data_IF_488332350894
#
_entry.id   IF_488332350894
#
_cell.length_a   1.000
_cell.length_b   1.000
_cell.length_c   1.000
_cell.angle_alpha   90.00
_cell.angle_beta   90.00
_cell.angle_gamma   90.00
#
_symmetry.space_group_name_H-M   'P 1'
#
loop_
_entity.id
_entity.type
_entity.pdbx_description
1 polymer ?
#
# COMPACT_ATOMS: atom_id res chain seq x y z
N UNK A 1 -23.64 22.30 5.78
CA UNK A 1 -23.05 21.95 4.49
C UNK A 1 -23.64 21.02 3.89
N UNK A 2 -24.04 20.91 2.41
CA UNK A 2 -24.77 19.97 1.86
C UNK A 2 -23.79 18.91 0.35
N UNK A 3 -23.94 17.71 0.67
CA UNK A 3 -22.76 16.88 -0.16
C UNK A 3 -23.65 16.30 -1.06
N UNK A 4 -23.16 16.91 -2.38
CA UNK A 4 -23.68 16.56 -3.77
C UNK A 4 -22.81 15.17 -4.77
N UNK A 5 -22.62 14.37 -3.97
CA UNK A 5 -22.24 13.20 -5.36
C UNK A 5 -22.71 12.91 -6.65
N UNK A 6 -21.97 11.85 -7.42
CA UNK A 6 -22.27 12.02 -8.81
C UNK A 6 -22.19 13.52 -9.89
N UNK A 7 -21.58 14.24 -9.60
CA UNK A 7 -22.29 15.05 -9.90
C UNK A 7 -20.87 15.30 -11.16
N UNK A 8 -21.28 15.17 -12.43
CA UNK A 8 -19.97 14.51 -13.99
C UNK A 8 -19.86 15.59 -14.80
N UNK A 9 -18.88 15.96 -14.65
CA UNK A 9 -18.60 17.14 -16.46
C UNK A 9 -17.95 16.53 -17.30
N UNK A 10 -17.40 17.07 -18.29
CA UNK A 10 -16.64 16.84 -19.18
C UNK A 10 -15.11 16.67 -18.80
N UNK A 11 -14.18 16.03 -19.34
CA UNK A 11 -12.49 16.29 -18.92
C UNK A 11 -11.86 17.66 -18.69
N UNK A 12 -12.26 18.46 -20.17
CA UNK A 12 -11.97 19.79 -20.50
C UNK A 12 -12.68 21.13 -19.77
N UNK A 13 -13.39 20.98 -18.98
CA UNK A 13 -14.71 21.62 -18.34
C UNK A 13 -13.52 23.02 -17.98
N UNK A 14 -13.85 23.97 -17.93
CA UNK A 14 -13.37 25.17 -17.23
C UNK A 14 -13.96 25.24 -15.82
N UNK A 15 -13.20 25.79 -15.23
CA UNK A 15 -13.51 25.51 -13.54
C UNK A 15 -15.21 26.74 -13.25
N UNK A 16 -15.19 27.26 -13.99
CA UNK A 16 -16.51 28.16 -13.50
C UNK A 16 -17.56 27.20 -13.74
N UNK A 17 -17.26 25.75 -14.89
CA UNK A 17 -18.48 24.37 -14.66
C UNK A 17 -18.87 23.92 -13.80
N UNK A 18 -18.25 23.84 -12.19
CA UNK A 18 -18.25 23.43 -11.20
C UNK A 18 -19.44 23.91 -10.09
N UNK A 19 -19.48 25.11 -10.12
CA UNK A 19 -20.79 26.03 -8.96
C UNK A 19 -21.58 26.19 -10.20
N UNK A 20 -21.59 26.52 -11.33
CA UNK A 20 -23.07 26.22 -12.16
C UNK A 20 -23.53 25.05 -12.28
N UNK A 21 -23.00 23.97 -11.97
CA UNK A 21 -23.18 22.46 -12.33
C UNK A 21 -24.22 22.51 -11.21
N UNK A 22 -23.56 22.63 -10.04
CA UNK A 22 -23.97 22.72 -8.16
C UNK A 22 -25.32 23.29 -8.24
N UNK A 23 -25.52 25.26 -9.02
CA UNK A 23 -26.18 25.92 -8.91
C UNK A 23 -28.07 25.17 -9.67
N UNK A 24 -27.23 24.69 -10.66
CA UNK A 24 -28.07 23.64 -11.42
C UNK A 24 -28.97 22.56 -11.01
N UNK A 25 -27.92 21.83 -10.44
CA UNK A 25 -28.39 20.29 -9.62
C UNK A 25 -28.95 20.34 -8.54
N UNK A 26 -29.05 21.64 -7.86
CA UNK A 26 -29.77 22.21 -6.23
C UNK A 26 -30.80 22.77 -6.51
N UNK A 27 -30.67 23.14 -7.72
CA UNK A 27 -32.41 24.49 -8.09
C UNK A 27 -31.85 25.39 -7.88
N UNK A 28 -30.84 25.92 -7.31
CA UNK A 28 -29.91 27.65 -6.92
C UNK A 28 -30.02 28.77 -7.55
N UNK A 29 -29.76 29.92 -6.97
CA UNK A 29 -28.88 30.50 -7.72
C UNK A 29 -27.35 30.76 -7.47
N UNK A 30 -26.80 31.41 -8.12
CA UNK A 30 -25.26 31.53 -7.80
C UNK A 30 -25.55 32.51 -6.50
N UNK A 31 -26.55 33.61 -6.37
CA UNK A 31 -26.66 34.62 -4.40
C UNK A 31 -26.70 33.21 -3.72
N UNK A 32 -27.01 32.23 -4.39
CA UNK A 32 -27.41 31.66 -2.43
C UNK A 32 -26.53 30.30 -2.49
N UNK A 33 -25.44 30.37 -3.27
CA UNK A 33 -24.01 29.77 -3.88
C UNK A 33 -22.97 30.20 -2.59
N UNK A 34 -22.80 29.88 -0.96
CA UNK A 34 -21.98 30.75 -0.50
C UNK A 34 -20.37 30.19 -0.25
N UNK A 35 -20.19 29.12 -0.80
CA UNK A 35 -19.00 28.63 -0.71
C UNK A 35 -18.92 26.84 -1.46
N UNK A 36 -18.52 26.55 -1.87
CA UNK A 36 -18.14 24.79 -2.62
C UNK A 36 -16.97 24.42 -2.12
N UNK A 37 -16.30 23.40 -1.82
CA UNK A 37 -14.91 22.35 -1.57
C UNK A 37 -15.17 21.05 -2.20
N UNK A 38 -14.23 20.81 -3.25
CA UNK A 38 -14.39 19.30 -3.79
C UNK A 38 -14.22 18.38 -2.73
N UNK A 39 -14.89 17.39 -2.27
CA UNK A 39 -14.80 16.20 -1.58
C UNK A 39 -14.32 15.03 -1.76
N UNK A 40 -14.47 14.96 -2.98
CA UNK A 40 -13.50 13.65 -3.97
C UNK A 40 -13.67 14.33 -5.47
N UNK A 41 -12.83 13.69 -6.52
CA UNK A 41 -12.69 13.79 -7.73
C UNK A 41 -12.69 12.10 -8.19
N UNK A 42 -13.49 11.71 -9.05
CA UNK A 42 -12.90 10.52 -9.81
C UNK A 42 -12.94 11.28 -11.50
N UNK A 43 -12.70 10.33 -12.26
CA UNK A 43 -12.46 10.00 -14.02
C UNK A 43 -13.39 9.03 -13.72
N UNK A 44 -14.42 9.00 -15.22
CA UNK A 44 -15.04 7.49 -15.83
C UNK A 44 -14.04 7.28 -17.43
N UNK A 45 -13.36 6.59 -17.32
CA UNK A 45 -12.68 6.68 -18.69
C UNK A 45 -13.10 5.04 -19.54
N UNK A 46 -13.80 4.87 -19.41
CA UNK A 46 -14.48 3.74 -19.76
C UNK A 46 -14.82 3.94 -21.27
N UNK A 47 -15.64 5.09 -21.79
CA UNK A 47 -15.69 5.53 -23.14
C UNK A 47 -14.27 6.29 -23.63
N UNK A 48 -13.26 6.45 -23.90
CA UNK A 48 -12.15 7.26 -23.81
C UNK A 48 -12.35 8.50 -25.07
N UNK A 49 -13.39 8.52 -25.91
CA UNK A 49 -13.73 9.48 -26.73
C UNK A 49 -14.60 10.32 -25.98
N UNK A 50 -15.03 10.34 -24.79
CA UNK A 50 -16.20 10.94 -24.23
C UNK A 50 -15.38 10.80 -22.43
N UNK A 51 -14.22 11.21 -22.13
CA UNK A 51 -14.01 11.03 -20.67
C UNK A 51 -14.51 12.25 -19.38
N UNK A 52 -15.37 11.60 -18.44
CA UNK A 52 -15.87 12.69 -17.25
C UNK A 52 -15.21 12.98 -16.45
N UNK A 53 -15.06 13.64 -15.48
CA UNK A 53 -14.78 13.69 -13.88
C UNK A 53 -15.77 13.85 -13.59
N UNK A 54 -16.07 13.10 -12.37
CA UNK A 54 -16.84 12.35 -11.12
C UNK A 54 -16.69 13.13 -9.81
N UNK A 55 -17.32 14.16 -9.36
CA UNK A 55 -17.49 15.15 -8.37
C UNK A 55 -18.56 14.52 -7.18
N UNK A 56 -17.60 14.27 -6.05
CA UNK A 56 -18.70 14.60 -4.79
C UNK A 56 -17.84 16.34 -4.52
N UNK A 57 -19.27 17.08 -3.93
CA UNK A 57 -18.68 18.51 -3.74
C UNK A 57 -19.50 18.89 -2.16
N UNK A 58 -18.93 18.89 -1.36
CA UNK A 58 -19.39 19.93 -0.19
C UNK A 58 -19.49 20.71 -0.38
N UNK A 59 -21.02 21.87 -0.48
CA UNK A 59 -21.80 22.69 -0.63
C UNK A 59 -22.26 23.47 0.54
N UNK A 60 -22.10 24.76 0.84
CA UNK A 60 -22.49 26.00 1.66
C UNK A 60 -23.46 26.67 1.01
N UNK A 61 -24.26 26.48 1.53
CA UNK A 61 -25.61 27.66 0.60
C UNK A 61 -26.74 27.67 1.34
N UNK A 62 -27.35 28.68 0.76
CA UNK A 62 -28.34 29.62 2.03
C UNK A 62 -29.56 28.86 1.97
N UNK A 63 -30.46 28.95 3.79
CA UNK A 63 -31.54 28.12 3.53
C UNK A 63 -31.31 26.72 3.72
N UNK A 64 -30.16 25.98 3.91
CA UNK A 64 -29.80 24.72 4.06
C UNK A 64 -30.66 23.36 3.92
N UNK A 65 -31.76 23.41 5.20
CA UNK A 65 -32.54 22.67 5.24
C UNK A 65 -33.76 22.78 3.95
N UNK A 66 -34.00 23.76 3.98
CA UNK A 66 -34.74 24.17 2.70
C UNK A 66 -34.76 23.45 1.32
N UNK A 67 -33.04 24.10 1.16
CA UNK A 67 -32.78 23.20 0.14
C UNK A 67 -32.40 21.47 0.15
N UNK A 68 -32.45 20.95 1.04
CA UNK A 68 -32.38 19.15 1.22
C UNK A 68 -33.82 19.26 1.43
N UNK A 69 -34.91 19.36 2.01
CA UNK A 69 -36.13 19.19 2.14
C UNK A 69 -36.51 18.54 0.59
N UNK A 70 -36.33 19.55 -0.35
CA UNK A 70 -36.57 19.77 -1.85
C UNK A 70 -35.90 18.35 -2.55
N UNK A 71 -35.14 17.92 -2.00
CA UNK A 71 -34.16 16.34 -2.31
C UNK A 71 -34.12 15.11 -1.15
N UNK A 72 -35.32 15.19 -0.43
CA UNK A 72 -35.52 14.22 0.71
C UNK A 72 -35.24 12.35 -0.04
N UNK A 73 -35.48 12.08 -1.02
CA UNK A 73 -35.07 10.62 -1.68
C UNK A 73 -34.13 10.45 -2.87
N UNK A 74 -33.52 11.73 -2.87
CA UNK A 74 -32.08 11.82 -3.25
C UNK A 74 -31.13 11.58 -2.68
N UNK A 75 -30.91 10.40 -3.10
CA UNK A 75 -29.64 9.80 -2.47
C UNK A 75 -28.09 10.74 -2.84
N UNK A 76 -28.42 11.08 -3.13
CA UNK A 76 -26.89 11.90 -4.57
C UNK A 76 -27.02 13.81 -3.78
N UNK A 77 -28.03 13.99 -2.86
CA UNK A 77 -27.61 15.51 -1.97
C UNK A 77 -28.20 14.45 -0.60
N UNK A 78 -27.35 15.09 0.55
CA UNK A 78 -27.37 14.63 1.69
C UNK A 78 -26.64 16.05 2.81
N UNK A 79 -26.83 16.02 4.12
CA UNK A 79 -26.12 16.65 4.69
C UNK A 79 -24.52 15.91 5.09
N UNK A 80 -23.08 17.02 4.58
CA UNK A 80 -22.05 16.37 4.71
C UNK A 80 -22.08 15.79 5.74
N UNK A 81 -21.25 14.48 5.64
CA UNK A 81 -20.99 13.65 6.53
C UNK A 81 -20.35 14.13 7.93
N UNK A 82 -20.17 13.90 9.34
CA UNK A 82 -18.86 14.58 10.22
C UNK A 82 -17.69 13.64 9.89
N UNK A 83 -17.00 13.89 9.14
CA UNK A 83 -15.87 13.24 9.08
C UNK A 83 -14.41 13.25 10.13
N UNK A 84 -14.72 13.56 11.14
CA UNK A 84 -14.28 14.13 12.28
C UNK A 84 -13.60 13.04 13.21
N UNK A 85 -12.31 12.75 13.51
CA UNK A 85 -12.24 11.65 14.60
C UNK A 85 -12.45 11.58 15.94
N UNK A 86 -13.06 11.00 16.34
CA UNK A 86 -13.51 10.64 17.93
C UNK A 86 -12.21 10.25 18.71
N UNK A 87 -11.63 10.85 19.21
CA UNK A 87 -10.52 10.50 20.16
C UNK A 87 -11.44 10.32 21.51
N UNK A 88 -11.50 8.67 22.09
CA UNK A 88 -11.65 8.43 23.17
C UNK A 88 -10.57 8.67 24.44
N UNK A 89 -10.69 9.17 24.95
CA UNK A 89 -9.76 9.71 26.20
C UNK A 89 -9.97 8.56 26.57
N UNK A 90 -8.50 7.43 27.30
CA UNK A 90 -7.67 6.62 27.72
C UNK A 90 -6.32 7.04 28.78
N UNK A 91 -6.33 6.97 29.86
CA UNK A 91 -5.10 7.00 30.70
C UNK A 91 -5.08 5.58 31.63
N UNK A 92 -3.11 5.65 31.36
CA UNK A 92 -2.98 4.53 32.03
C UNK A 92 -3.00 4.95 33.41
N UNK A 93 -3.19 3.45 34.38
CA UNK A 93 -3.07 3.55 35.70
C UNK A 93 -1.60 4.36 35.91
N UNK A 94 -1.71 4.97 37.45
CA UNK A 94 -0.28 4.88 37.58
C UNK A 94 0.66 4.13 38.15
N UNK A 95 2.02 4.03 37.51
CA UNK A 95 2.96 3.13 37.62
C UNK A 95 2.51 1.68 36.70
N UNK A 96 1.69 1.84 35.67
CA UNK A 96 2.05 0.92 34.72
C UNK A 96 2.59 1.06 33.65
N UNK A 97 2.82 -0.08 33.14
CA UNK A 97 4.12 0.17 31.81
C UNK A 97 3.06 0.75 30.52
N UNK A 98 4.31 1.51 29.79
CA UNK A 98 4.31 2.12 28.70
C UNK A 98 3.96 1.35 27.33
N UNK A 99 2.79 1.73 26.55
CA UNK A 99 2.38 0.62 25.27
C UNK A 99 3.58 0.47 24.43
N UNK A 100 4.03 -1.09 24.41
CA UNK A 100 4.87 -1.25 23.03
C UNK A 100 4.05 -1.21 21.96
N UNK A 101 5.35 -0.77 20.70
CA UNK A 101 4.05 -1.60 19.33
C UNK A 101 5.88 -2.15 18.65
N UNK A 102 5.43 -2.97 18.06
CA UNK A 102 6.54 -4.25 17.21
C UNK A 102 6.05 -3.58 15.67
N UNK A 103 7.20 -3.03 15.17
CA UNK A 103 7.58 -2.46 13.70
C UNK A 103 6.67 -0.84 13.76
N UNK A 104 7.32 -0.30 12.56
CA UNK A 104 7.31 0.91 12.32
C UNK A 104 6.80 1.16 11.06
N UNK A 105 6.49 -0.10 10.44
CA UNK A 105 5.29 0.01 8.95
C UNK A 105 3.98 1.17 9.51
N UNK A 106 2.93 1.42 8.32
CA UNK A 106 1.95 1.80 8.38
C UNK A 106 0.88 1.46 9.77
N UNK A 107 0.82 0.83 10.09
CA UNK A 107 0.00 -0.19 11.06
C UNK A 107 0.43 0.28 12.27
N UNK A 108 1.51 0.47 12.91
CA UNK A 108 2.24 0.53 14.16
C UNK A 108 2.72 1.99 14.18
N UNK A 109 3.36 2.40 12.86
CA UNK A 109 3.41 4.27 12.63
C UNK A 109 1.93 4.87 13.29
N UNK A 110 0.73 4.04 12.67
CA UNK A 110 -0.38 4.76 12.83
C UNK A 110 -1.07 4.61 14.50
N UNK A 111 -0.88 3.06 14.99
CA UNK A 111 -1.46 2.78 16.48
C UNK A 111 -0.33 3.74 17.17
N UNK A 112 1.15 3.98 17.29
CA UNK A 112 2.17 4.87 18.03
C UNK A 112 1.39 6.16 18.01
N UNK A 113 0.85 6.95 16.45
CA UNK A 113 0.30 8.58 16.71
C UNK A 113 -0.88 8.52 17.46
N UNK A 114 -1.76 7.70 17.34
CA UNK A 114 -2.91 7.66 18.15
C UNK A 114 -2.81 7.56 19.56
N UNK A 115 -1.81 6.69 19.96
CA UNK A 115 -1.20 6.56 21.37
C UNK A 115 -0.01 7.40 22.13
N UNK A 116 0.16 8.01 21.74
CA UNK A 116 1.21 9.28 21.61
C UNK A 116 0.19 10.77 21.65
N UNK A 117 -1.02 10.35 20.76
CA UNK A 117 -2.12 11.71 20.80
C UNK A 117 -2.83 11.57 22.05
N UNK A 118 -2.44 10.40 22.47
CA UNK A 118 -3.40 10.37 24.10
C UNK A 118 -2.30 10.22 25.26
N UNK A 119 -1.40 10.94 25.02
CA UNK A 119 -0.32 11.19 26.14
C UNK A 119 0.09 9.51 26.63
N UNK A 120 -0.27 8.47 26.03
CA UNK A 120 0.59 7.06 26.76
C UNK A 120 2.14 6.82 26.37
N UNK A 121 2.58 7.84 25.60
CA UNK A 121 4.02 7.79 25.81
C UNK A 121 4.46 6.56 25.30
N UNK A 122 4.05 6.10 24.09
CA UNK A 122 4.22 4.49 23.37
C UNK A 122 5.63 4.17 22.94
N UNK A 123 6.13 3.14 23.83
CA UNK A 123 8.09 2.47 23.04
C UNK A 123 7.60 2.03 21.70
N UNK A 124 8.41 2.13 20.67
CA UNK A 124 8.49 1.72 19.43
C UNK A 124 9.84 1.17 19.19
N UNK A 125 9.41 -0.51 18.23
CA UNK A 125 10.54 -1.07 18.18
C UNK A 125 10.43 -1.65 16.96
N UNK A 126 11.34 -1.34 16.41
CA UNK A 126 11.54 -1.79 14.66
C UNK A 126 12.86 -2.49 14.78
N UNK A 127 13.18 -3.78 14.53
CA UNK A 127 13.94 -4.26 13.40
C UNK A 127 15.23 -3.62 12.72
N UNK A 128 14.45 -3.00 11.87
CA UNK A 128 15.70 -2.62 10.93
C UNK A 128 15.80 -0.85 11.03
N UNK A 129 16.03 0.12 10.18
CA UNK A 129 17.21 1.16 10.51
C UNK A 129 16.11 2.41 9.99
N UNK A 130 16.60 3.54 10.44
CA UNK A 130 15.44 4.99 10.28
C UNK A 130 16.25 5.23 8.75
N UNK A 131 14.81 5.76 8.22
CA UNK A 131 14.52 5.73 6.42
C UNK A 131 16.08 6.10 5.55
N UNK A 132 16.63 6.95 6.09
CA UNK A 132 17.98 7.20 5.39
C UNK A 132 18.78 6.38 5.16
N UNK A 133 19.38 5.53 6.17
CA UNK A 133 20.13 4.47 6.45
C UNK A 133 19.60 3.31 5.45
N UNK A 134 18.43 3.29 6.33
CA UNK A 134 17.97 1.95 5.22
C UNK A 134 17.77 2.40 3.99
N UNK A 135 17.74 3.18 3.19
CA UNK A 135 17.76 3.62 1.96
C UNK A 135 18.93 3.20 1.50
N UNK A 136 20.06 3.57 1.58
CA UNK A 136 21.19 2.92 1.51
C UNK A 136 21.43 1.83 1.77
N UNK A 137 21.25 1.26 2.47
CA UNK A 137 20.99 -0.41 2.97
C UNK A 137 20.35 -1.08 1.20
N UNK A 138 19.01 -0.56 1.09
CA UNK A 138 18.15 -0.88 0.38
C UNK A 138 18.85 -0.65 -1.25
N UNK A 139 19.36 0.26 -1.34
CA UNK A 139 20.11 0.63 -2.76
C UNK A 139 21.36 -0.58 -2.94
N UNK A 140 22.19 -0.65 -1.65
CA UNK A 140 23.16 -1.63 -1.42
C UNK A 140 22.68 -3.56 -2.60
N UNK A 141 21.43 -3.38 -2.44
CA UNK A 141 20.75 -4.21 -3.16
C UNK A 141 20.98 -4.18 -4.57
N UNK A 142 20.17 -3.24 -4.77
CA UNK A 142 19.34 -2.98 -5.77
C UNK A 142 21.10 -2.53 -6.95
N UNK A 143 22.18 -2.05 -6.08
CA UNK A 143 23.30 -1.35 -7.43
C UNK A 143 24.59 -2.77 -7.08
N UNK A 144 24.66 -3.33 -6.24
CA UNK A 144 25.93 -4.54 -5.45
C UNK A 144 25.25 -5.91 -5.78
N UNK A 145 23.87 -5.82 -5.18
CA UNK A 145 23.86 -7.33 -4.95
C UNK A 145 23.88 -8.11 -3.27
N UNK A 146 24.23 -6.66 -2.46
CA UNK A 146 24.38 -7.00 -1.53
C UNK A 146 23.35 -6.55 -0.56
N UNK A 147 22.26 -7.98 0.25
CA UNK A 147 21.48 -7.69 0.69
C UNK A 147 22.09 -7.51 2.47
N UNK A 148 21.38 -6.82 3.10
CA UNK A 148 21.11 -6.67 4.43
C UNK A 148 19.69 -7.75 4.91
N UNK A 149 19.76 -8.42 5.96
CA UNK A 149 18.49 -9.03 5.93
C UNK A 149 17.47 -8.06 7.11
N UNK A 150 18.29 -7.11 7.53
CA UNK A 150 17.49 -6.25 8.51
C UNK A 150 16.91 -5.18 8.51
N UNK A 151 17.60 -5.00 6.93
CA UNK A 151 17.71 -3.17 6.74
C UNK A 151 17.04 -3.60 4.69
N UNK A 152 16.15 -3.59 4.62
CA UNK A 152 15.77 -3.70 3.29
C UNK A 152 14.23 -2.93 2.80
N UNK A 153 13.48 -3.66 1.32
CA UNK A 153 12.41 -3.12 1.39
C UNK A 153 11.14 -3.25 1.99
N UNK A 154 11.12 -4.57 3.19
CA UNK A 154 10.59 -5.12 4.26
C UNK A 154 10.62 -4.32 5.42
N UNK A 155 12.20 -4.14 6.01
CA UNK A 155 12.41 -3.65 7.08
C UNK A 155 12.51 -2.69 7.39
N UNK A 156 12.41 -1.73 8.11
CA UNK A 156 13.41 -0.41 8.58
C UNK A 156 11.68 0.57 8.98
N UNK A 157 12.06 1.46 9.13
CA UNK A 157 11.18 2.55 9.17
C UNK A 157 9.94 2.90 8.05
N UNK A 158 9.47 3.03 7.95
CA UNK A 158 7.91 3.65 7.39
C UNK A 158 7.44 1.40 6.95
N UNK A 159 8.14 0.73 7.26
CA UNK A 159 7.96 -0.65 6.59
C UNK A 159 7.82 -0.89 5.25
N UNK A 160 7.19 -2.03 4.90
CA UNK A 160 6.94 -2.66 2.95
C UNK A 160 6.48 -0.94 2.35
N UNK A 161 5.92 0.22 3.27
CA UNK A 161 5.07 1.29 2.80
C UNK A 161 6.18 2.13 1.91
N UNK A 162 7.06 2.68 2.63
CA UNK A 162 7.98 3.75 2.01
C UNK A 162 8.77 3.45 0.59
N UNK A 163 9.07 2.28 0.03
CA UNK A 163 9.36 1.83 -0.95
C UNK A 163 8.71 1.19 -1.92
N UNK A 164 7.38 2.36 -2.55
CA UNK A 164 5.89 1.93 -2.89
C UNK A 164 5.79 3.17 -3.74
N UNK A 165 4.64 3.00 -4.64
CA UNK A 165 4.06 4.00 -5.54
C UNK A 165 2.77 4.82 -4.10
N UNK A 166 2.74 4.44 -3.05
CA UNK A 166 2.02 4.44 -1.92
C UNK A 166 0.67 5.27 -2.29
N UNK A 167 -0.40 3.99 -3.09
CA UNK A 167 -1.52 3.82 -3.18
C UNK A 167 -2.41 3.62 -2.43
N UNK A 168 -3.14 4.54 -1.86
CA UNK A 168 -4.49 4.77 -0.78
C UNK A 168 -5.98 5.16 -1.13
N UNK A 169 -6.05 3.98 -1.40
CA UNK A 169 -7.46 3.57 -1.68
C UNK A 169 -7.98 2.18 -1.11
N UNK A 170 -9.11 2.15 -0.98
CA UNK A 170 -9.76 0.62 -0.41
C UNK A 170 -10.88 0.88 -0.92
N UNK A 171 -11.66 -0.28 -0.96
CA UNK A 171 -12.88 -0.78 -1.66
C UNK A 171 -13.94 -1.17 -0.35
N UNK A 172 -13.16 -1.35 0.97
CA UNK A 172 -14.24 -1.10 1.64
C UNK A 172 -14.73 -0.07 2.71
N UNK A 173 -16.45 -0.60 3.06
CA UNK A 173 -17.09 0.48 3.93
C UNK A 173 -16.38 1.12 4.94
N UNK A 174 -15.83 2.26 5.45
CA UNK A 174 -15.57 2.83 6.44
C UNK A 174 -16.39 3.82 6.98
N UNK A 175 -17.62 3.67 8.02
CA UNK A 175 -18.66 4.55 8.49
C UNK A 175 -18.00 5.57 9.58
N UNK A 176 -16.62 4.87 10.45
CA UNK A 176 -16.05 5.38 11.10
C UNK A 176 -15.33 6.58 10.76
N UNK A 177 -15.07 6.89 9.47
CA UNK A 177 -13.99 7.47 8.91
C UNK A 177 -12.34 7.76 9.51
N UNK A 178 -12.11 6.11 9.65
CA UNK A 178 -10.79 6.35 10.26
C UNK A 178 -9.56 6.56 8.34
N UNK A 179 -10.19 6.04 7.19
CA UNK A 179 -9.28 6.58 6.10
C UNK A 179 -9.36 8.05 6.30
N UNK A 180 -9.94 8.49 6.26
CA UNK A 180 -9.90 9.95 6.45
C UNK A 180 -9.00 10.51 7.92
N UNK A 181 -8.80 10.23 8.53
CA UNK A 181 -7.81 10.24 10.17
C UNK A 181 -6.64 10.34 9.32
N UNK A 182 -6.26 8.73 8.68
CA UNK A 182 -4.77 8.29 8.41
C UNK A 182 -4.31 9.62 7.25
N UNK A 183 -5.18 10.08 6.34
CA UNK A 183 -5.24 10.57 5.19
C UNK A 183 -4.86 12.02 5.50
N UNK A 184 -5.11 12.61 6.53
CA UNK A 184 -5.13 13.44 7.17
C UNK A 184 -4.06 13.84 7.89
N UNK A 185 -3.47 12.96 8.88
CA UNK A 185 -2.13 12.23 9.32
C UNK A 185 -1.29 13.04 8.44
N UNK A 186 -1.58 12.00 7.29
CA UNK A 186 -0.63 12.28 6.33
C UNK A 186 -0.13 13.54 5.77
N UNK A 187 -1.35 14.26 5.08
CA UNK A 187 -1.14 15.80 4.79
C UNK A 187 -0.16 16.40 5.86
N UNK A 188 -0.59 16.40 7.26
CA UNK A 188 -0.24 17.01 8.13
C UNK A 188 1.14 16.83 8.41
N UNK A 189 1.76 15.24 7.80
CA UNK A 189 3.25 15.10 8.10
C UNK A 189 4.10 15.46 6.21
N UNK A 190 3.33 16.39 5.74
CA UNK A 190 3.83 16.78 4.25
C UNK A 190 3.32 15.95 3.33
N UNK A 191 2.56 15.25 2.53
CA UNK A 191 1.55 14.07 2.22
C UNK A 191 1.23 15.32 0.85
N UNK A 192 1.40 14.83 -0.27
CA UNK A 192 0.31 16.05 -1.15
C UNK A 192 -1.20 16.52 -0.56
N UNK A 193 -2.33 17.82 -0.57
CA UNK A 193 -3.12 17.52 -0.50
C UNK A 193 -4.19 16.99 -1.10
N UNK A 194 -3.65 16.93 -2.45
CA UNK A 194 -4.55 15.98 -3.59
C UNK A 194 -5.12 14.73 -2.79
N UNK A 195 -4.35 14.16 -2.18
CA UNK A 195 -5.00 12.63 -1.25
C UNK A 195 -5.79 12.63 -0.63
N UNK A 196 -6.34 13.64 -0.25
CA UNK A 196 -7.58 14.21 0.21
C UNK A 196 -9.24 14.44 -0.38
N UNK A 197 -8.44 14.13 -1.68
CA UNK A 197 -9.91 14.40 -2.42
C UNK A 197 -9.31 13.59 -3.67
N UNK A 198 -8.45 13.23 -4.12
CA UNK A 198 -8.16 11.94 -5.27
C UNK A 198 -8.69 11.15 -4.97
N UNK A 199 -9.48 10.12 -5.80
CA UNK A 199 -10.40 8.86 -5.54
C UNK A 199 -9.39 7.79 -5.88
N UNK A 200 -8.65 8.24 -6.45
CA UNK A 200 -7.48 6.76 -6.42
C UNK A 200 -5.76 7.61 -6.10
N UNK A 201 -5.76 8.19 -5.00
CA UNK A 201 -4.94 8.38 -4.44
C UNK A 201 -3.26 8.06 -4.19
N UNK A 202 -2.31 8.83 -4.60
CA UNK A 202 -0.81 8.19 -4.39
C UNK A 202 0.20 9.20 -3.83
N UNK A 203 1.18 8.58 -3.00
CA UNK A 203 2.36 9.82 -2.37
C UNK A 203 3.35 9.39 -3.23
N UNK A 204 3.67 8.30 -3.83
CA UNK A 204 5.09 8.14 -4.42
C UNK A 204 6.12 7.67 -3.37
N UNK A 205 7.24 7.04 -3.80
CA UNK A 205 8.46 6.62 -2.28
C UNK A 205 8.88 8.01 -1.87
N UNK A 206 9.78 9.11 -2.82
CA UNK A 206 10.42 10.11 -1.67
C UNK A 206 9.79 10.95 -0.94
N UNK A 207 8.48 11.16 -1.21
CA UNK A 207 7.11 11.76 -0.60
C UNK A 207 7.14 10.79 0.63
N UNK A 208 7.20 9.39 0.49
CA UNK A 208 7.04 8.65 1.85
C UNK A 208 7.91 8.74 2.55
N UNK A 209 9.22 8.93 2.42
CA UNK A 209 10.63 9.01 3.38
C UNK A 209 10.52 9.89 4.04
N UNK A 210 10.00 11.46 3.51
CA UNK A 210 10.01 12.72 4.33
C UNK A 210 8.59 12.74 5.26
N UNK A 211 7.43 12.01 4.71
CA UNK A 211 6.43 12.13 5.57
C UNK A 211 6.90 10.90 6.89
N UNK A 212 7.00 9.71 6.84
CA UNK A 212 7.43 8.95 7.78
C UNK A 212 8.48 9.21 8.80
N UNK A 213 9.26 10.47 8.05
CA UNK A 213 10.27 11.09 9.36
C UNK A 213 9.56 12.20 10.31
N UNK A 214 8.50 12.71 9.66
CA UNK A 214 7.89 13.75 10.20
C UNK A 214 6.69 13.59 11.38
N UNK A 215 6.05 11.95 10.94
CA UNK A 215 5.60 11.19 12.12
C UNK A 215 6.34 11.13 12.77
N UNK A 216 7.48 10.33 12.95
CA UNK A 216 8.46 10.37 13.88
C UNK A 216 8.64 11.21 14.93
N UNK A 217 9.23 12.27 14.30
CA UNK A 217 9.63 13.41 14.98
C UNK A 217 8.24 13.77 15.75
N UNK A 218 6.57 13.81 15.22
CA UNK A 218 5.65 14.27 15.94
C UNK A 218 5.26 12.95 17.01
N UNK A 219 5.42 11.33 16.88
CA UNK A 219 5.31 11.32 18.04
C UNK A 219 6.01 11.21 19.24
N UNK A 220 7.54 11.28 18.14
CA UNK A 220 8.66 11.58 19.71
C UNK A 220 8.35 12.94 20.45
N UNK A 221 7.67 14.40 19.99
CA UNK A 221 7.15 15.17 20.24
C UNK A 221 6.52 14.93 21.51
N UNK A 222 5.64 14.32 21.01
CA UNK A 222 4.37 13.93 21.91
C UNK A 222 5.29 12.70 23.08
N UNK A 223 6.10 12.16 23.10
CA UNK A 223 6.80 11.46 24.74
C UNK A 223 6.79 10.28 23.97
N UNK A 224 6.49 9.59 22.60
CA UNK A 224 6.89 8.42 22.39
C UNK A 224 8.17 8.12 21.73
N UNK A 225 8.98 7.07 21.90
CA UNK A 225 9.94 7.09 22.12
C UNK A 225 10.24 5.46 20.51
N UNK A 226 11.11 5.99 19.92
CA UNK A 226 11.80 4.94 18.96
C UNK A 226 13.03 4.47 19.28
N UNK A 227 12.49 2.81 19.07
CA UNK A 227 14.11 2.02 19.35
C UNK A 227 14.64 0.86 17.63
N UNK A 228 15.15 1.62 16.95
CA UNK A 228 15.03 1.29 15.63
C UNK A 228 16.43 0.27 15.97
N UNK A 229 16.54 -0.97 14.61
CA UNK A 229 17.43 -2.43 15.23
C UNK A 229 17.37 -2.58 16.37
N UNK A 230 16.03 -2.69 16.79
CA UNK A 230 15.48 -3.25 18.28
C UNK A 230 14.63 -4.64 17.53
N UNK A 231 15.32 -5.48 17.42
CA UNK A 231 14.14 -6.90 16.88
C UNK A 231 13.75 -7.45 18.61
N UNK A 232 12.53 -8.03 18.52
CA UNK A 232 12.04 -8.63 19.54
C UNK A 232 12.11 -10.10 18.97
N UNK A 233 12.76 -10.80 19.96
CA UNK A 233 13.30 -12.60 19.95
C UNK A 233 12.24 -12.91 20.66
N UNK A 234 11.69 -12.85 21.62
CA UNK A 234 11.07 -13.54 22.56
C UNK A 234 9.76 -12.57 23.50
N UNK A 235 8.76 -13.62 23.41
CA UNK A 235 7.85 -12.86 24.38
C UNK A 235 7.68 -13.78 25.89
N UNK A 236 7.53 -13.19 26.91
CA UNK A 236 7.28 -13.07 28.41
C UNK A 236 5.72 -13.43 28.24
N UNK A 237 5.31 -15.23 28.94
CA UNK A 237 3.67 -15.26 28.79
C UNK A 237 3.26 -15.84 29.94
N UNK A 238 2.85 -14.98 30.74
CA UNK A 238 2.57 -15.28 32.35
C UNK A 238 0.93 -15.59 32.37
N UNK A 239 0.44 -17.11 32.73
CA UNK A 239 -1.16 -16.99 32.75
C UNK A 239 -2.02 -16.67 31.78
N UNK A 240 -1.57 -16.54 30.45
CA UNK A 240 -1.89 -16.01 29.09
C UNK A 240 -2.10 -14.31 28.61
N UNK A 241 -1.05 -13.91 30.04
CA UNK A 241 -0.74 -12.35 29.15
C UNK A 241 0.41 -12.20 29.07
N UNK A 242 0.57 -11.24 28.31
CA UNK A 242 1.84 -10.85 27.93
C UNK A 242 2.83 -10.20 29.23
N UNK A 243 3.76 -10.30 29.69
CA UNK A 243 4.49 -9.78 30.91
C UNK A 243 5.76 -8.98 30.39
N UNK A 244 6.33 -9.23 29.35
CA UNK A 244 7.81 -8.54 28.75
C UNK A 244 8.17 -9.14 27.19
N UNK A 245 9.00 -8.28 27.12
CA UNK A 245 9.69 -9.19 25.57
C UNK A 245 11.58 -8.77 25.50
N UNK A 246 11.41 -10.13 25.03
CA UNK A 246 13.41 -10.24 24.60
C UNK A 246 13.58 -9.25 23.40
N UNK A 247 14.67 -9.00 23.61
CA UNK A 247 15.05 -8.29 22.59
C UNK A 247 16.73 -8.87 22.27
N UNK A 248 16.89 -8.79 20.57
CA UNK A 248 17.74 -9.88 20.33
C UNK A 248 19.01 -9.40 21.15
N UNK A 249 19.59 -8.06 21.13
CA UNK A 249 20.81 -7.82 22.16
C UNK A 249 21.16 -8.57 23.63
N UNK A 250 19.68 -8.96 24.33
CA UNK A 250 19.60 -9.61 25.21
C UNK A 250 18.99 -8.92 26.05
N UNK A 251 18.58 -7.52 25.61
CA UNK A 251 17.72 -7.22 26.65
C UNK A 251 16.47 -7.21 26.99
N UNK A 252 15.84 -6.91 27.94
CA UNK A 252 14.77 -7.20 28.53
C UNK A 252 13.70 -5.93 28.26
N UNK A 253 12.25 -6.00 28.34
CA UNK A 253 11.38 -4.79 28.32
C UNK A 253 10.11 -5.65 28.86
N UNK A 254 9.82 -5.04 29.95
CA UNK A 254 8.66 -5.53 30.60
C UNK A 254 7.43 -4.57 29.98
N UNK A 255 6.06 -5.08 29.64
CA UNK A 255 5.15 -5.10 29.02
C UNK A 255 3.76 -5.86 28.96
N UNK A 256 2.90 -5.25 29.28
CA UNK A 256 1.69 -5.80 29.22
C UNK A 256 0.49 -5.56 28.11
N UNK A 257 0.92 -4.52 26.89
CA UNK A 257 -0.12 -4.18 26.15
C UNK A 257 1.25 -3.94 24.99
N UNK A 258 0.68 -4.94 23.90
CA UNK A 258 1.62 -4.78 23.22
C UNK A 258 1.29 -5.05 21.57
N UNK A 259 1.06 -4.32 21.05
CA UNK A 259 0.97 -4.26 19.59
C UNK A 259 1.82 -5.03 18.71
N UNK A 260 1.51 -5.97 18.00
CA UNK A 260 2.31 -7.07 16.86
C UNK A 260 1.83 -6.30 15.49
N UNK A 261 2.39 -5.10 15.21
CA UNK A 261 2.65 -4.53 13.19
C UNK A 261 3.61 -4.85 12.75
N UNK A 262 4.02 -6.09 12.92
CA UNK A 262 5.46 -6.40 11.91
C UNK A 262 5.34 -6.65 10.69
N UNK A 263 4.60 -6.85 9.91
CA UNK A 263 4.25 -7.05 8.85
C UNK A 263 4.07 -8.81 8.40
N UNK A 264 3.94 -9.11 7.25
CA UNK A 264 4.21 -10.44 6.83
C UNK A 264 5.32 -10.75 6.36
N UNK A 265 6.52 -10.12 6.22
CA UNK A 265 7.63 -10.36 5.58
C UNK A 265 8.41 -11.04 7.03
N UNK A 266 7.98 -10.41 8.44
CA UNK A 266 8.39 -10.86 10.13
C UNK A 266 8.77 -12.52 10.02
N UNK A 267 9.39 -13.53 9.23
CA UNK A 267 9.09 -15.25 8.98
C UNK A 267 9.52 -15.91 10.33
N UNK A 268 10.84 -15.40 10.58
CA UNK A 268 11.67 -15.33 12.07
C UNK A 268 10.67 -15.18 13.68
N UNK A 269 9.97 -13.87 13.43
CA UNK A 269 8.96 -13.65 14.32
C UNK A 269 8.06 -14.28 14.60
N UNK A 270 7.13 -15.06 13.47
CA UNK A 270 5.78 -15.70 13.43
C UNK A 270 6.27 -17.03 13.74
N UNK A 271 7.97 -17.52 13.50
CA UNK A 271 7.70 -18.83 14.01
C UNK A 271 8.16 -18.63 15.45
N UNK A 272 8.50 -17.87 16.39
CA UNK A 272 8.89 -17.29 17.60
C UNK A 272 7.64 -17.09 18.52
N UNK A 273 6.27 -16.48 17.66
CA UNK A 273 4.97 -16.95 18.12
C UNK A 273 4.15 -18.23 18.33
N UNK A 274 4.11 -18.87 17.55
CA UNK A 274 3.54 -20.23 17.68
C UNK A 274 4.61 -21.03 18.02
N UNK A 275 6.02 -20.90 18.43
CA UNK A 275 6.62 -21.84 19.75
C UNK A 275 6.59 -21.39 20.98
N UNK A 276 6.56 -19.96 21.18
CA UNK A 276 5.87 -19.25 22.62
C UNK A 276 4.48 -19.58 22.88
N UNK A 277 3.54 -20.65 21.96
CA UNK A 277 2.00 -20.51 22.06
C UNK A 277 0.85 -19.94 21.58
N UNK A 278 1.58 -18.96 20.75
CA UNK A 278 0.48 -17.73 20.37
C UNK A 278 -0.53 -18.49 19.28
N UNK A 279 -1.25 -18.36 18.86
CA UNK A 279 -2.59 -18.81 18.40
C UNK A 279 -2.08 -18.56 16.81
N UNK A 280 -2.11 -19.36 15.73
CA UNK A 280 -1.61 -19.49 14.48
C UNK A 280 -2.70 -19.83 13.36
N UNK A 281 -2.91 -19.77 12.34
CA UNK A 281 -3.65 -20.10 11.44
C UNK A 281 -3.34 -20.06 9.85
N UNK A 282 -2.49 -20.91 8.85
CA UNK A 282 -2.52 -20.70 7.72
C UNK A 282 -3.74 -19.98 6.98
N UNK A 283 -3.11 -19.13 6.33
CA UNK A 283 -3.91 -18.11 5.64
C UNK A 283 -3.81 -17.86 3.77
N UNK A 284 -4.38 -18.26 3.38
CA UNK A 284 -4.92 -18.11 1.41
C UNK A 284 -3.85 -16.73 0.95
N UNK A 285 -3.00 -16.56 0.02
CA UNK A 285 -2.33 -15.45 -0.47
C UNK A 285 -2.35 -15.56 -1.89
N UNK A 286 -1.78 -15.13 -2.68
CA UNK A 286 -1.46 -15.40 -4.00
C UNK A 286 0.22 -15.12 -4.57
N UNK A 287 0.53 -15.78 -5.51
CA UNK A 287 1.73 -15.65 -6.50
C UNK A 287 1.59 -15.63 -7.61
N UNK A 288 2.96 -14.78 -8.24
CA UNK A 288 2.62 -14.60 -9.89
C UNK A 288 4.28 -14.02 -10.08
N UNK A 289 3.99 -13.59 -11.02
CA UNK A 289 5.51 -12.47 -11.60
C UNK A 289 4.85 -10.97 -11.72
N UNK A 290 6.00 -10.11 -12.29
CA UNK A 290 5.89 -9.06 -12.44
C UNK A 290 5.91 -8.57 -13.89
N UNK A 291 4.56 -8.12 -14.36
CA UNK A 291 4.53 -8.20 -15.84
C UNK A 291 4.69 -6.35 -16.48
N UNK A 292 5.98 -6.07 -17.50
CA UNK A 292 6.28 -4.88 -17.99
C UNK A 292 5.58 -4.59 -19.21
N UNK A 293 5.16 -3.36 -19.20
CA UNK A 293 5.15 -2.89 -20.26
C UNK A 293 5.08 -1.55 -20.68
N UNK A 294 5.62 -1.04 -21.97
CA UNK A 294 5.67 0.57 -21.85
C UNK A 294 4.57 1.25 -21.60
N UNK A 295 4.84 2.59 -20.58
CA UNK A 295 3.47 2.93 -20.40
C UNK A 295 2.89 3.66 -21.04
N UNK A 296 3.03 4.20 -22.40
CA UNK A 296 2.28 4.82 -23.03
C UNK A 296 1.67 3.91 -24.50
N UNK A 297 1.79 2.36 -24.01
CA UNK A 297 0.67 1.50 -24.27
C UNK A 297 -0.52 1.57 -23.88
N UNK A 298 -0.77 1.77 -21.88
CA UNK A 298 -1.35 1.93 -21.23
C UNK A 298 -2.44 3.09 -21.33
N UNK A 299 -1.78 4.27 -21.55
CA UNK A 299 -1.56 5.85 -21.67
C UNK A 299 -2.58 5.61 -23.49
N UNK A 300 -2.40 4.62 -23.95
CA UNK A 300 -2.99 5.13 -25.59
C UNK A 300 -4.21 3.69 -25.62
N UNK A 301 -4.58 3.27 -24.59
CA UNK A 301 -5.20 1.88 -24.63
C UNK A 301 -6.26 2.71 -23.91
N UNK A 302 -6.24 3.16 -22.74
CA UNK A 302 -6.94 3.88 -21.42
C UNK A 302 -7.94 5.18 -21.93
N UNK A 303 -6.74 5.92 -22.39
CA UNK A 303 -7.28 7.45 -22.68
C UNK A 303 -7.01 8.14 -24.05
N UNK A 304 -6.34 7.39 -25.00
CA UNK A 304 -6.70 7.41 -26.31
C UNK A 304 -6.18 8.89 -26.78
N UNK A 305 -6.68 10.05 -26.65
CA UNK A 305 -6.72 11.02 -27.33
C UNK A 305 -5.90 12.28 -26.43
N UNK A 306 -6.44 11.70 -24.79
CA UNK A 306 -6.05 12.29 -23.74
C UNK A 306 -4.70 11.66 -23.15
N UNK A 307 -4.69 11.18 -23.72
CA UNK A 307 -2.96 10.65 -23.43
C UNK A 307 -1.67 11.32 -22.66
N UNK A 308 -1.46 11.50 -21.78
CA UNK A 308 -0.66 12.62 -21.16
C UNK A 308 -1.41 13.94 -20.67
N UNK A 309 -2.68 13.81 -20.32
CA UNK A 309 -3.49 14.85 -19.75
C UNK A 309 -2.91 14.86 -18.45
N UNK A 310 -2.73 16.32 -17.58
CA UNK A 310 -2.12 16.43 -15.95
C UNK A 310 -3.08 15.95 -15.56
N UNK A 311 -4.67 16.22 -15.61
CA UNK A 311 -5.70 15.65 -14.81
C UNK A 311 -6.31 14.06 -14.39
N UNK A 312 -5.47 13.61 -15.65
CA UNK A 312 -6.10 12.02 -15.44
C UNK A 312 -4.44 11.63 -15.15
N UNK A 313 -3.29 11.79 -15.19
CA UNK A 313 -1.92 11.38 -15.38
C UNK A 313 -1.66 9.97 -15.76
N UNK A 314 -0.79 9.21 -15.53
CA UNK A 314 -0.22 7.86 -16.01
C UNK A 314 -1.32 6.84 -15.46
N UNK A 315 -2.01 5.96 -16.80
CA UNK A 315 -2.74 5.25 -17.09
C UNK A 315 -3.10 4.04 -16.29
N UNK A 316 -4.25 3.90 -15.39
CA UNK A 316 -3.89 2.11 -14.58
C UNK A 316 -4.84 0.88 -15.23
N UNK A 317 -4.75 -0.11 -14.84
CA UNK A 317 -5.45 -1.39 -15.21
C UNK A 317 -5.75 -2.02 -14.21
N UNK A 318 -6.98 -2.71 -13.73
CA UNK A 318 -6.79 -4.29 -12.97
C UNK A 318 -8.10 -4.73 -13.90
N UNK A 319 -7.40 -6.04 -14.30
CA UNK A 319 -7.98 -7.02 -14.64
C UNK A 319 -7.88 -8.51 -13.94
N UNK A 320 -8.53 -9.53 -14.05
CA UNK A 320 -8.78 -10.26 -13.85
C UNK A 320 -9.90 -11.53 -14.69
N UNK A 321 -9.07 -12.62 -14.50
CA UNK A 321 -9.88 -13.92 -15.30
C UNK A 321 -9.73 -15.24 -14.90
N UNK A 322 -11.04 -15.60 -14.97
CA UNK A 322 -11.18 -17.29 -14.40
C UNK A 322 -10.76 -18.05 -15.16
N UNK A 323 -9.43 -19.13 -14.90
CA UNK A 323 -9.14 -19.85 -15.61
C UNK A 323 -9.65 -21.34 -16.04
N UNK A 324 -9.42 -21.59 -17.17
CA UNK A 324 -10.18 -23.50 -17.25
C UNK A 324 -9.76 -24.12 -15.91
N UNK A 325 -8.67 -24.27 -15.37
CA UNK A 325 -7.98 -24.76 -14.74
C UNK A 325 -8.80 -24.70 -13.06
N UNK A 326 -9.97 -23.91 -12.94
CA UNK A 326 -10.67 -23.41 -11.92
C UNK A 326 -9.29 -22.16 -10.78
N UNK A 327 -8.64 -21.66 -11.28
CA UNK A 327 -7.94 -20.51 -10.60
C UNK A 327 -8.49 -19.55 -11.05
N UNK A 328 -8.11 -18.48 -10.78
CA UNK A 328 -8.52 -16.99 -10.64
C UNK A 328 -7.27 -16.07 -11.15
N UNK A 329 -6.56 -15.94 -12.00
CA UNK A 329 -5.56 -14.78 -12.11
C UNK A 329 -6.06 -13.49 -12.35
N UNK A 330 -5.43 -12.22 -11.37
CA UNK A 330 -5.23 -11.03 -11.68
C UNK A 330 -4.07 -10.11 -11.50
N UNK A 331 -4.37 -9.00 -11.87
CA UNK A 331 -3.50 -7.81 -11.74
C UNK A 331 -3.65 -7.01 -10.23
N UNK A 332 -2.35 -7.43 -9.64
CA UNK A 332 -2.14 -6.63 -8.60
C UNK A 332 -0.77 -5.38 -8.46
N UNK A 333 -1.30 -5.01 -7.32
CA UNK A 333 -0.28 -3.73 -6.87
C UNK A 333 0.37 -2.66 -8.22
N UNK A 334 -0.93 -2.59 -9.75
CA UNK A 334 -0.19 -2.01 -10.81
C UNK A 334 0.17 -0.35 -10.37
N UNK A 335 1.35 -0.09 -10.86
CA UNK A 335 2.20 1.00 -10.67
C UNK A 335 2.26 1.90 -12.16
N UNK A 336 1.66 2.56 -12.31
CA UNK A 336 2.17 3.62 -13.72
C UNK A 336 3.10 3.91 -13.64
N UNK A 337 4.08 3.89 -14.93
CA UNK A 337 5.48 4.38 -14.81
C UNK A 337 6.21 4.49 -14.07
N UNK A 338 6.17 3.19 -13.75
CA UNK A 338 7.51 2.48 -12.56
C UNK A 338 8.33 1.48 -12.66
N UNK A 339 8.73 1.01 -11.80
CA UNK A 339 9.64 -0.23 -11.37
C UNK A 339 9.70 -1.18 -10.70
N UNK A 340 9.92 -2.44 -11.07
CA UNK A 340 10.05 -3.78 -10.25
C UNK A 340 10.82 -3.33 -9.83
N UNK A 341 10.87 -4.03 -8.19
CA UNK A 341 11.80 -3.89 -7.40
C UNK A 341 12.18 -4.91 -6.44
N UNK A 342 13.62 -5.17 -6.50
CA UNK A 342 14.04 -6.48 -5.36
C UNK A 342 13.71 -6.49 -4.30
N UNK A 343 12.43 -6.88 -3.58
CA UNK A 343 11.67 -6.99 -2.13
C UNK A 343 12.31 -7.87 -1.47
N UNK A 344 13.46 -8.74 -1.34
CA UNK A 344 13.85 -9.97 -0.75
C UNK A 344 13.84 -9.49 0.76
N UNK A 345 13.82 -9.94 1.50
CA UNK A 345 14.58 -9.64 2.96
C UNK A 345 14.93 -11.47 3.59
N UNK A 346 15.87 -12.26 2.62
CA UNK A 346 16.53 -13.17 3.02
C UNK A 346 17.35 -13.39 1.62
N UNK A 347 18.72 -14.23 2.48
CA UNK A 347 19.86 -14.40 1.73
C UNK A 347 19.08 -15.98 1.29
N UNK A 348 19.61 -15.80 -0.01
CA UNK A 348 19.65 -16.81 -1.37
C UNK A 348 17.96 -16.79 -1.62
N UNK A 349 17.48 -15.88 -1.76
CA UNK A 349 15.92 -15.71 -2.58
C UNK A 349 15.95 -14.02 -3.08
N UNK A 350 14.71 -14.48 -4.09
CA UNK A 350 14.40 -13.67 -4.80
C UNK A 350 12.86 -12.93 -4.27
N UNK A 351 12.68 -12.00 -4.35
CA UNK A 351 11.20 -11.37 -4.14
C UNK A 351 10.87 -10.21 -4.99
N UNK A 352 9.85 -10.11 -5.83
CA UNK A 352 10.03 -9.15 -6.80
C UNK A 352 8.32 -7.81 -6.00
N UNK A 353 8.20 -7.10 -5.93
CA UNK A 353 7.39 -5.84 -6.36
C UNK A 353 7.38 -4.91 -6.94
N UNK A 354 6.45 -3.67 -6.76
CA UNK A 354 6.58 -2.88 -7.71
C UNK A 354 6.54 -1.47 -6.84
N UNK A 355 6.69 -0.60 -7.47
CA UNK A 355 7.36 0.90 -6.80
C UNK A 355 7.19 1.59 -8.03
N UNK A 356 6.72 3.42 -7.26
CA UNK A 356 6.25 4.35 -9.37
C UNK A 356 6.72 5.37 -7.83
N UNK A 357 7.16 6.55 -8.79
CA UNK A 357 7.89 8.24 -7.96
C UNK A 357 6.23 8.76 -7.95
N UNK A 358 6.47 9.71 -7.36
CA UNK A 358 4.76 10.72 -7.57
C UNK A 358 4.95 10.98 -9.17
N UNK A 359 5.68 11.19 -9.90
CA UNK A 359 5.76 11.46 -11.00
C UNK A 359 4.89 10.61 -11.66
N UNK A 360 5.29 9.67 -11.72
CA UNK A 360 4.79 7.91 -12.64
C UNK A 360 5.19 8.27 -14.37
N UNK A 361 6.39 8.66 -13.93
CA UNK A 361 7.32 8.97 -15.08
C UNK A 361 8.64 8.00 -15.88
N UNK A 362 8.48 7.18 -15.55
CA UNK A 362 9.53 5.56 -15.45
C UNK A 362 8.65 4.94 -17.01
N UNK A 363 9.51 4.79 -17.67
CA UNK A 363 9.12 3.92 -19.34
C UNK A 363 7.92 3.02 -19.11
N UNK A 364 7.97 2.29 -17.98
CA UNK A 364 7.29 1.29 -17.96
C UNK A 364 6.33 1.15 -17.03
N UNK A 365 4.75 0.60 -17.77
CA UNK A 365 4.21 -0.13 -16.48
C UNK A 365 4.33 -1.12 -15.94
N UNK A 366 3.55 -1.73 -14.69
CA UNK A 366 4.47 -2.86 -14.39
C UNK A 366 2.99 -3.29 -13.15
N UNK A 367 2.80 -4.93 -13.31
CA UNK A 367 1.94 -5.08 -12.27
C UNK A 367 2.14 -6.68 -11.69
N UNK A 368 1.95 -6.98 -10.47
CA UNK A 368 1.99 -8.40 -10.49
C UNK A 368 1.07 -8.86 -11.24
N UNK A 369 0.75 -10.11 -11.86
CA UNK A 369 0.12 -11.07 -12.39
C UNK A 369 0.08 -12.35 -11.29
N UNK A 370 -1.18 -12.22 -10.24
CA UNK A 370 -1.41 -13.53 -9.20
C UNK A 370 -2.04 -14.45 -9.71
N UNK A 371 -1.91 -15.68 -9.31
CA UNK A 371 -3.02 -16.37 -8.91
C UNK A 371 -2.77 -16.75 -7.61
N UNK A 372 -4.18 -16.95 -6.84
CA UNK A 372 -4.82 -16.99 -5.36
C UNK A 372 -4.44 -18.61 -5.17
N UNK A 373 -4.07 -19.25 -4.42
CA UNK A 373 -3.58 -20.27 -3.43
C UNK A 373 -4.11 -20.26 -2.27
N UNK A 374 -4.20 -21.52 -1.65
CA UNK A 374 -5.08 -21.97 -1.18
C UNK A 374 -4.39 -22.88 0.23
N UNK A 375 -4.31 -23.08 1.43
CA UNK A 375 -3.83 -24.05 2.34
C UNK A 375 -4.21 -25.24 2.10
N UNK A 376 -5.41 -25.90 1.82
CA UNK A 376 -5.82 -27.09 1.98
C UNK A 376 -5.13 -27.50 0.65
N UNK A 377 -5.46 -26.41 -0.59
CA UNK A 377 -5.08 -27.63 -2.25
C UNK A 377 -3.67 -27.50 -2.10
N UNK A 378 -2.75 -26.11 -1.61
CA UNK A 378 -1.57 -25.75 -2.51
C UNK A 378 -0.12 -26.17 -1.67
N UNK A 379 -0.39 -26.29 0.24
CA UNK A 379 0.59 -26.26 0.58
C UNK A 379 -0.24 -26.79 2.30
N UNK A 380 -0.58 -27.74 2.68
CA UNK A 380 -1.43 -28.26 3.63
C UNK A 380 -0.25 -28.66 4.69
N UNK A 381 -0.66 -28.23 5.76
CA UNK A 381 0.36 -28.43 7.02
C UNK A 381 0.04 -27.73 8.15
N UNK A 382 0.96 -27.22 8.84
CA UNK A 382 1.23 -26.42 10.24
C UNK A 382 0.83 -24.87 9.78
N UNK A 383 0.27 -24.26 10.57
CA UNK A 383 0.61 -22.77 10.96
C UNK A 383 1.18 -21.63 9.71
N UNK A 384 2.37 -22.22 9.40
CA UNK A 384 3.66 -21.52 9.11
C UNK A 384 3.63 -22.06 8.01
N UNK A 385 3.43 -23.22 7.11
CA UNK A 385 3.40 -23.92 5.96
C UNK A 385 3.21 -22.89 4.73
N UNK A 386 2.53 -21.87 4.86
CA UNK A 386 2.30 -21.04 3.64
C UNK A 386 3.43 -19.99 3.83
N UNK A 387 4.48 -20.00 4.98
CA UNK A 387 5.86 -19.37 4.82
C UNK A 387 7.06 -20.08 4.17
N UNK A 388 7.04 -21.35 4.81
CA UNK A 388 8.10 -22.66 3.84
C UNK A 388 7.90 -22.53 2.62
N UNK A 389 6.37 -22.31 1.98
CA UNK A 389 5.98 -22.45 0.57
C UNK A 389 6.32 -21.28 -0.22
N UNK A 390 6.30 -19.76 0.16
CA UNK A 390 7.21 -18.81 -0.46
C UNK A 390 8.80 -18.93 0.07
N UNK A 391 9.03 -19.41 0.72
CA UNK A 391 10.78 -19.39 0.69
C UNK A 391 11.17 -20.89 -0.21
N UNK A 392 10.64 -21.45 -0.82
CA UNK A 392 10.48 -22.40 -1.29
C UNK A 392 10.32 -21.95 -3.05
N UNK A 393 9.85 -21.38 -3.50
CA UNK A 393 9.57 -20.51 -4.74
C UNK A 393 10.68 -19.02 -4.78
N UNK A 394 10.79 -19.03 -3.83
CA UNK A 394 11.50 -17.67 -3.51
C UNK A 394 13.15 -17.93 -3.70
N UNK A 395 13.40 -19.22 -3.46
CA UNK A 395 14.71 -19.89 -3.27
C UNK A 395 14.85 -20.31 -5.08
N UNK A 396 14.13 -20.83 -5.64
CA UNK A 396 14.05 -21.46 -7.05
C UNK A 396 14.16 -20.25 -7.83
N UNK A 397 13.27 -19.20 -7.46
CA UNK A 397 13.71 -17.78 -8.20
C UNK A 397 14.99 -17.77 -8.43
N UNK A 398 15.70 -17.35 -7.09
CA UNK A 398 17.16 -16.96 -6.79
C UNK A 398 18.22 -18.14 -7.87
N UNK A 399 18.11 -19.26 -7.65
CA UNK A 399 18.44 -20.04 -8.50
C UNK A 399 18.34 -20.19 -10.12
N UNK A 400 17.15 -19.78 -10.62
CA UNK A 400 16.58 -19.49 -12.00
C UNK A 400 17.53 -17.75 -12.33
N UNK A 401 17.56 -17.44 -11.20
CA UNK A 401 18.15 -15.99 -11.69
C UNK A 401 19.28 -16.23 -11.76
N UNK A 402 20.50 -16.97 -11.20
CA UNK A 402 21.85 -17.11 -11.45
C UNK A 402 22.56 -17.05 -9.81
N UNK A 403 21.55 -17.10 -9.01
CA UNK A 403 22.10 -16.85 -7.62
C UNK A 403 22.93 -15.60 -7.33
N UNK A 404 22.36 -14.94 -7.61
CA UNK A 404 23.13 -12.92 -7.36
C UNK A 404 22.12 -11.90 -7.22
N UNK A 405 21.42 -12.42 -6.86
CA UNK A 405 19.82 -11.49 -6.69
C UNK A 405 19.54 -11.00 -8.15
N UNK A 406 20.14 -11.30 -9.37
CA UNK A 406 19.39 -11.32 -10.30
C UNK A 406 17.83 -11.77 -10.12
N UNK A 407 16.51 -11.52 -11.17
CA UNK A 407 15.14 -12.27 -10.88
C UNK A 407 15.28 -12.95 -11.87
N UNK A 408 15.00 -13.85 -12.34
CA UNK A 408 14.69 -14.38 -13.86
C UNK A 408 13.73 -13.87 -14.47
N UNK A 409 13.76 -13.89 -16.06
CA UNK A 409 12.40 -13.03 -16.24
C UNK A 409 12.51 -13.56 -17.97
N UNK A 410 11.43 -13.68 -18.50
CA UNK A 410 11.06 -14.59 -19.82
C UNK A 410 10.38 -13.67 -20.55
N UNK A 411 9.92 -13.34 -21.85
CA UNK A 411 9.20 -12.59 -22.67
C UNK A 411 7.86 -13.11 -22.54
N UNK A 412 6.90 -12.31 -23.02
CA UNK A 412 5.46 -13.12 -22.55
C UNK A 412 4.99 -14.39 -23.64
N UNK A 413 5.39 -13.94 -25.39
CA UNK A 413 5.51 -14.41 -26.02
C UNK A 413 6.10 -16.01 -26.30
N UNK A 414 7.14 -15.80 -25.62
CA UNK A 414 7.91 -17.17 -25.29
C UNK A 414 7.37 -17.97 -23.96
N UNK A 415 7.03 -17.47 -23.09
CA UNK A 415 6.54 -18.09 -21.71
C UNK A 415 5.12 -18.84 -22.48
N UNK A 416 4.20 -17.96 -23.15
CA UNK A 416 3.24 -18.49 -24.09
C UNK A 416 3.36 -20.19 -24.66
N UNK A 417 4.61 -19.70 -25.21
CA UNK A 417 4.92 -20.58 -25.97
C UNK A 417 5.94 -22.24 -25.58
N UNK A 418 5.73 -22.06 -23.80
CA UNK A 418 6.48 -23.20 -23.39
C UNK A 418 8.25 -23.19 -23.66
N UNK A 419 8.88 -22.10 -23.83
CA UNK A 419 10.71 -21.71 -24.18
C UNK A 419 10.89 -20.82 -23.26
N UNK A 420 12.03 -20.84 -23.08
CA UNK A 420 13.32 -20.20 -22.38
C UNK A 420 13.04 -19.18 -23.51
N UNK A 421 13.90 -17.89 -22.71
CA UNK A 421 13.82 -16.48 -23.13
C UNK A 421 15.60 -16.78 -23.35
N UNK A 422 15.74 -16.24 -24.89
CA UNK A 422 17.62 -15.70 -24.93
C UNK A 422 17.75 -14.38 -25.18
N UNK A 423 17.06 -13.44 -25.29
CA UNK A 423 16.97 -12.39 -24.97
C UNK A 423 15.77 -11.26 -24.70
N UNK A 424 15.57 -10.26 -24.13
CA UNK A 424 14.20 -9.46 -23.77
C UNK A 424 13.69 -7.88 -24.90
N UNK A 425 14.25 -8.35 -25.54
CA UNK A 425 13.23 -7.48 -26.84
C UNK A 425 13.48 -6.09 -26.10
N UNK A 426 12.55 -5.14 -26.95
CA UNK A 426 12.33 -4.03 -26.50
C UNK A 426 12.20 -3.51 -25.23
N UNK A 427 11.40 -4.28 -24.55
CA UNK A 427 10.81 -3.44 -23.57
C UNK A 427 12.55 -3.94 -22.35
N UNK A 428 12.53 -2.61 -22.00
CA UNK A 428 13.87 -2.53 -21.17
C UNK A 428 13.03 -3.30 -19.59
N UNK A 429 14.17 -3.93 -18.66
CA UNK A 429 13.40 -4.44 -17.62
C UNK A 429 14.21 -3.26 -15.91
N UNK A 430 12.85 -3.05 -15.87
CA UNK A 430 13.38 -2.25 -14.77
C UNK A 430 13.77 -2.90 -13.78
N UNK A 431 13.94 -4.30 -13.37
CA UNK A 431 14.08 -4.49 -11.98
C UNK A 431 15.59 -4.21 -11.66
N UNK A 432 16.78 -4.41 -10.73
CA UNK A 432 17.50 -4.01 -10.20
C UNK A 432 17.88 -4.56 -9.09
N UNK A 433 18.97 -5.76 -9.16
CA UNK A 433 20.38 -5.50 -9.84
C UNK A 433 20.13 -6.21 -11.22
N UNK A 434 19.27 -6.54 -11.79
CA UNK A 434 19.19 -7.15 -12.85
C UNK A 434 18.53 -8.30 -13.30
N UNK A 435 17.86 -8.81 -14.67
CA UNK A 435 17.28 -9.71 -14.74
C UNK A 435 18.21 -10.89 -15.69
N UNK A 436 17.79 -12.17 -15.56
CA UNK A 436 18.37 -13.17 -16.52
C UNK A 436 17.52 -13.99 -17.00
N UNK A 437 17.40 -13.78 -18.58
CA UNK A 437 16.61 -14.44 -18.99
C UNK A 437 16.73 -15.95 -19.22
N UNK A 438 15.66 -16.63 -18.85
CA UNK A 438 15.45 -18.18 -18.20
C UNK A 438 14.06 -18.72 -18.71
N UNK A 439 13.30 -19.62 -18.02
CA UNK A 439 12.36 -20.43 -18.20
C UNK A 439 11.36 -20.06 -16.60
N UNK A 440 10.89 -19.38 -16.63
CA UNK A 440 9.76 -19.13 -15.24
C UNK A 440 9.35 -20.06 -15.00
N UNK A 441 9.05 -21.00 -15.72
CA UNK A 441 8.04 -22.45 -15.17
C UNK A 441 9.25 -23.15 -14.12
N UNK A 442 10.24 -23.21 -14.36
CA UNK A 442 11.07 -23.40 -12.84
C UNK A 442 11.51 -22.73 -11.88
N UNK A 443 10.66 -22.10 -11.52
CA UNK A 443 10.34 -21.41 -10.49
C UNK A 443 8.84 -21.27 -9.82
N UNK A 444 7.76 -21.61 -10.73
CA UNK A 444 6.35 -21.44 -10.04
C UNK A 444 5.92 -22.59 -10.52
N UNK A 445 4.72 -22.92 -9.56
CA UNK A 445 3.88 -23.86 -9.58
C UNK A 445 3.23 -24.06 -11.00
N UNK A 446 3.14 -25.35 -11.25
CA UNK A 446 2.79 -25.45 -12.53
C UNK A 446 1.34 -25.14 -12.46
N UNK A 447 0.20 -25.52 -11.81
CA UNK A 447 -0.81 -24.91 -11.86
C UNK A 447 -1.00 -23.24 -12.03
N UNK A 448 0.20 -22.68 -11.47
CA UNK A 448 0.27 -20.97 -12.05
C UNK A 448 0.59 -20.81 -13.31
N UNK A 449 1.22 -21.67 -13.97
CA UNK A 449 1.68 -21.40 -15.30
C UNK A 449 0.39 -22.10 -16.46
N UNK A 450 -0.24 -22.90 -16.28
CA UNK A 450 -1.37 -23.20 -17.08
C UNK A 450 -2.67 -22.27 -16.74
#
# INVERSE_FOLDING_TARGET
MLRVTELSLPLHHPDEAIPAALCKRLRITPRDLIKHVVARRAHDARDKANIRLVYSIDANVKNEDAVLARFAKDRNVQRTPNTHYKIVPRALAEGANRPVVIGAGPCGLMAALILAQLGLRPIILDRGKVVRERTKDTWGLWRKSVLNPESNVQFGEGGAGTFSDGKLYSRIKDPRHLDRKVLTEFVKAGAPPEILTEAHPHIGTFRLVTMVESIRETIESLGGEYRFEHRVTGLEIEGGRVRGLHIHNGDYIEADHVVLAVGHSARDTFAMLVEAGVYAEAKPFSIGVRIEHPQSWIDKARFGADAGNAILGAAEYHISHHCSNGRTVYSFCMCPGGTVVAATSEEGRVATNGMSQYSRNERNANSGFVVAIDPERDYPGDPLAGLAYQRHWESLAYVAGGSNYRAPAQRVGDFLAGRASESLGSVIPSYRPGVTPTDLATCLPDFAVE
#
